data_IF_181029316269
#
_entry.id   IF_181029316269
#
_cell.length_a   1.000
_cell.length_b   1.000
_cell.length_c   1.000
_cell.angle_alpha   90.00
_cell.angle_beta   90.00
_cell.angle_gamma   90.00
#
_symmetry.space_group_name_H-M   'P 1'
#
loop_
_entity.id
_entity.type
_entity.pdbx_description
1 polymer ?
#
# COMPACT_ATOMS: atom_id res chain seq x y z
N UNK A 1 -2.66 -17.33 11.19
CA UNK A 1 -3.58 -15.97 11.42
C UNK A 1 -3.56 -15.36 9.88
N UNK A 2 -4.65 -15.45 8.85
CA UNK A 2 -4.37 -15.33 7.56
C UNK A 2 -3.80 -13.72 7.73
N UNK A 3 -3.15 -13.27 6.82
CA UNK A 3 -2.19 -11.98 6.20
C UNK A 3 -3.35 -11.56 5.72
N UNK A 4 -3.92 -10.19 5.76
CA UNK A 4 -4.25 -9.18 4.96
C UNK A 4 -3.27 -8.78 3.79
N UNK A 5 -4.38 -8.67 2.66
CA UNK A 5 -3.71 -8.46 1.56
C UNK A 5 -4.12 -7.09 0.72
N UNK A 6 -3.33 -6.30 0.18
CA UNK A 6 -3.71 -4.95 -0.45
C UNK A 6 -3.20 -5.16 -1.87
N UNK A 7 -3.88 -4.90 -2.47
CA UNK A 7 -3.26 -5.18 -4.09
C UNK A 7 -3.59 -3.15 -4.36
N UNK A 8 -2.35 -2.65 -5.11
CA UNK A 8 -2.33 -0.93 -5.07
C UNK A 8 -2.31 -0.71 -6.48
N UNK A 9 -3.00 0.24 -6.83
CA UNK A 9 -2.52 0.69 -8.25
C UNK A 9 -3.70 0.17 -9.23
N UNK A 10 -4.81 -0.25 -8.85
CA UNK A 10 -5.51 -0.38 -9.78
C UNK A 10 -6.53 0.52 -10.39
N UNK A 11 -6.42 0.65 -11.43
CA UNK A 11 -6.92 1.46 -12.69
C UNK A 11 -7.93 0.53 -13.42
N UNK A 12 -8.86 -0.70 -13.29
CA UNK A 12 -9.43 -1.38 -14.65
C UNK A 12 -10.53 -2.39 -13.62
N UNK A 13 -11.54 -2.29 -14.02
CA UNK A 13 -12.59 -2.97 -13.29
C UNK A 13 -11.97 -4.70 -13.44
N UNK A 14 -11.42 -5.02 -14.82
CA UNK A 14 -10.78 -6.54 -14.93
C UNK A 14 -9.70 -7.10 -13.81
N UNK A 15 -8.86 -5.65 -13.69
CA UNK A 15 -7.85 -6.06 -12.51
C UNK A 15 -8.56 -5.57 -11.11
N UNK A 16 -9.67 -5.07 -10.87
CA UNK A 16 -10.10 -5.11 -9.36
C UNK A 16 -11.06 -6.31 -9.21
N UNK A 17 -11.90 -6.76 -10.24
CA UNK A 17 -12.56 -8.05 -10.12
C UNK A 17 -11.77 -9.29 -9.60
N UNK A 18 -10.56 -9.22 -10.35
CA UNK A 18 -9.18 -10.24 -9.93
C UNK A 18 -8.89 -10.14 -9.02
N UNK A 19 -8.49 -8.60 -7.64
CA UNK A 19 -8.59 -8.71 -6.82
C UNK A 19 -9.33 -9.18 -5.91
N UNK A 20 -10.41 -8.74 -5.68
CA UNK A 20 -11.79 -9.10 -5.24
C UNK A 20 -11.96 -10.89 -4.90
N UNK A 21 -12.27 -11.06 -6.45
CA UNK A 21 -12.62 -12.27 -6.55
C UNK A 21 -11.52 -13.96 -5.99
N UNK A 22 -10.38 -12.98 -5.72
CA UNK A 22 -9.19 -13.87 -5.11
C UNK A 22 -9.37 -13.11 -3.51
N UNK A 23 -9.70 -13.16 -2.62
CA UNK A 23 -9.68 -12.26 -1.19
C UNK A 23 -8.98 -10.97 -0.96
N UNK A 24 -9.04 -10.23 -1.73
CA UNK A 24 -7.65 -9.00 -1.49
C UNK A 24 -9.08 -8.43 -0.56
N UNK A 25 -8.25 -8.06 1.00
CA UNK A 25 -8.76 -7.09 1.66
C UNK A 25 -8.42 -5.60 2.05
N UNK A 26 -7.63 -5.36 0.83
CA UNK A 26 -7.80 -3.37 0.57
C UNK A 26 -7.55 -3.73 -0.86
N UNK A 27 -7.62 -2.55 -1.75
CA UNK A 27 -7.84 -1.87 -3.29
C UNK A 27 -7.30 -0.48 -3.09
N UNK A 28 -6.07 -0.49 -3.58
CA UNK A 28 -5.64 0.95 -3.66
C UNK A 28 -5.99 1.33 -5.12
N UNK A 29 -6.16 2.82 -4.87
CA UNK A 29 -6.21 3.77 -5.79
C UNK A 29 -5.45 4.95 -5.52
N UNK A 30 -4.70 5.23 -6.44
CA UNK A 30 -3.77 6.16 -6.88
C UNK A 30 -3.95 7.66 -7.58
N UNK A 31 -3.89 8.72 -6.44
CA UNK A 31 -4.32 9.97 -6.85
C UNK A 31 -3.13 10.91 -7.13
N UNK A 32 -1.84 10.62 -7.40
CA UNK A 32 -0.15 11.17 -8.20
C UNK A 32 -0.04 11.43 -9.60
N UNK A 33 0.16 12.55 -9.92
CA UNK A 33 -0.48 12.75 -11.44
C UNK A 33 1.05 11.72 -12.06
N UNK A 34 2.16 11.90 -11.48
CA UNK A 34 3.58 11.29 -12.08
C UNK A 34 3.50 10.23 -12.17
N UNK A 35 2.50 9.33 -11.26
CA UNK A 35 2.59 7.93 -11.15
C UNK A 35 1.92 7.33 -12.36
N UNK A 36 2.64 5.89 -13.16
CA UNK A 36 1.57 5.73 -13.97
C UNK A 36 0.30 4.97 -13.95
N UNK A 37 -0.09 4.91 -12.62
CA UNK A 37 -1.10 4.41 -11.64
C UNK A 37 -2.05 5.42 -11.47
N UNK A 38 -1.64 6.35 -11.48
CA UNK A 38 -2.79 7.66 -11.46
C UNK A 38 -4.00 7.38 -12.01
N UNK A 39 -4.94 8.08 -11.07
CA UNK A 39 -7.02 7.49 -11.81
C UNK A 39 -7.19 8.59 -11.73
N UNK A 40 -8.32 9.45 -12.72
CA UNK A 40 -9.37 10.41 -12.69
C UNK A 40 -10.31 10.11 -11.45
N UNK A 41 -10.85 11.21 -11.33
CA UNK A 41 -11.95 10.69 -9.81
C UNK A 41 -13.17 10.26 -10.44
N UNK A 42 -13.46 10.11 -12.22
CA UNK A 42 -14.91 9.11 -12.85
C UNK A 42 -14.32 7.76 -11.97
N UNK A 43 -13.23 7.68 -12.72
CA UNK A 43 -12.76 5.96 -13.14
C UNK A 43 -12.61 5.11 -11.52
N UNK A 44 -12.07 6.51 -10.48
CA UNK A 44 -11.67 6.31 -8.46
C UNK A 44 -13.20 5.64 -8.65
N UNK A 45 -14.50 6.60 -8.88
CA UNK A 45 -15.47 6.35 -8.27
C UNK A 45 -16.07 5.38 -8.78
N UNK A 46 -16.51 5.00 -10.06
CA UNK A 46 -16.85 3.75 -10.48
C UNK A 46 -15.74 2.46 -9.80
N UNK A 47 -14.89 2.26 -9.50
CA UNK A 47 -13.47 0.95 -8.93
C UNK A 47 -14.43 0.90 -7.47
N UNK A 48 -14.61 2.63 -6.67
CA UNK A 48 -14.84 2.33 -5.02
C UNK A 48 -15.92 1.39 -4.81
N UNK A 49 -17.22 2.03 -5.68
CA UNK A 49 -18.42 1.45 -5.77
C UNK A 49 -18.63 -0.23 -6.08
N UNK A 50 -17.63 -0.42 -7.26
CA UNK A 50 -17.61 -1.89 -6.74
C UNK A 50 -16.75 -2.81 -6.19
N UNK A 51 -15.90 -1.56 -5.51
CA UNK A 51 -15.08 -2.72 -4.49
C UNK A 51 -15.55 -2.71 -2.87
N UNK A 52 -17.23 -1.28 -2.80
CA UNK A 52 -17.49 -1.16 -1.67
C UNK A 52 -18.60 -2.21 -0.76
N UNK A 53 -17.88 -3.01 0.48
CA UNK A 53 -18.57 -4.37 0.71
C UNK A 53 -17.93 -5.14 0.69
N UNK A 54 -16.95 -5.48 -0.19
CA UNK A 54 -16.41 -6.49 -0.50
C UNK A 54 -14.41 -6.25 -0.12
N UNK A 55 -14.25 -5.12 -0.29
CA UNK A 55 -12.62 -5.03 0.04
C UNK A 55 -12.41 -3.41 1.01
N UNK A 56 -11.55 -3.23 1.49
CA UNK A 56 -11.34 -1.65 2.45
C UNK A 56 -11.05 -0.57 0.87
N UNK A 57 -11.41 0.76 0.33
CA UNK A 57 -11.16 1.16 -0.40
C UNK A 57 -9.97 2.42 -0.18
N UNK A 58 -8.46 2.01 -0.83
CA UNK A 58 -7.52 2.82 0.06
C UNK A 58 -7.26 4.13 -0.71
N UNK A 59 -7.58 5.29 -0.71
CA UNK A 59 -6.77 6.46 -1.68
C UNK A 59 -5.57 6.81 -1.10
N UNK A 60 -4.80 6.84 -2.05
CA UNK A 60 -3.43 6.72 -1.98
C UNK A 60 -2.67 7.81 -3.04
N UNK A 61 -2.38 9.20 -1.72
CA UNK A 61 -1.83 10.37 -1.94
C UNK A 61 -0.41 10.87 -2.05
N UNK A 62 0.40 12.01 -2.03
CA UNK A 62 1.64 11.82 -1.81
C UNK A 62 1.84 13.80 -1.39
N UNK A 63 2.01 13.71 -0.13
CA UNK A 63 2.20 15.31 0.04
C UNK A 63 1.07 16.28 -0.27
N UNK A 64 -0.45 15.54 -0.19
CA UNK A 64 -1.43 16.01 -0.62
C UNK A 64 -1.77 17.56 0.15
N UNK A 65 -2.66 18.58 0.03
CA UNK A 65 -2.92 19.64 0.39
C UNK A 65 -4.28 19.26 0.89
N UNK A 66 -4.99 20.04 1.76
CA UNK A 66 -6.27 20.01 2.12
C UNK A 66 -7.35 20.05 1.49
N UNK A 67 -7.29 20.78 -0.04
CA UNK A 67 -8.24 20.76 -0.63
C UNK A 67 -8.36 19.17 -1.95
N UNK A 68 -7.37 18.66 -2.14
CA UNK A 68 -6.86 17.89 -2.76
C UNK A 68 -7.41 16.29 -1.86
N UNK A 69 -7.04 16.85 -0.77
CA UNK A 69 -7.95 15.69 0.22
C UNK A 69 -9.54 15.79 0.46
N UNK A 70 -10.08 16.53 0.06
CA UNK A 70 -11.24 17.19 0.17
C UNK A 70 -11.89 16.59 -1.30
N UNK A 71 -11.45 17.15 -2.36
CA UNK A 71 -11.27 16.14 -3.82
C UNK A 71 -11.21 14.48 -3.90
N UNK A 72 -10.69 14.33 -3.39
CA UNK A 72 -10.45 12.31 -3.62
C UNK A 72 -11.15 12.02 -2.44
N UNK A 73 -11.27 12.15 -1.68
CA UNK A 73 -12.83 11.87 -0.28
C UNK A 73 -14.18 12.18 -0.99
N UNK A 74 -14.41 13.14 -1.50
CA UNK A 74 -15.67 13.71 -2.17
C UNK A 74 -15.73 12.29 -3.42
N UNK A 75 -14.16 12.21 -4.14
CA UNK A 75 -14.68 11.12 -5.33
C UNK A 75 -14.83 9.74 -5.07
N UNK A 76 -13.70 9.49 -4.29
CA UNK A 76 -13.97 7.62 -3.99
C UNK A 76 -14.44 7.48 -3.21
N UNK A 77 -14.99 8.09 -1.63
CA UNK A 77 -15.10 8.01 -0.67
C UNK A 77 -14.50 6.85 0.25
N UNK A 78 -13.40 7.00 0.82
CA UNK A 78 -12.56 5.90 1.09
C UNK A 78 -12.85 5.48 2.04
N UNK A 79 -12.14 3.90 2.71
CA UNK A 79 -12.50 3.53 4.29
C UNK A 79 -10.62 4.24 4.81
N UNK A 80 -9.61 4.41 4.33
CA UNK A 80 -8.56 4.59 4.49
C UNK A 80 -8.03 5.49 3.72
N UNK A 81 -7.15 6.66 4.02
CA UNK A 81 -6.30 7.61 3.62
C UNK A 81 -5.11 7.00 3.38
N UNK A 82 -3.69 6.69 2.55
CA UNK A 82 -2.63 6.21 2.56
C UNK A 82 -2.03 7.70 1.63
N UNK A 83 -1.01 7.84 3.10
CA UNK A 83 -0.27 8.64 2.67
C UNK A 83 1.28 8.42 2.36
N UNK A 84 2.27 8.92 1.34
CA UNK A 84 3.08 8.18 0.55
C UNK A 84 4.21 9.12 0.47
N UNK A 85 4.45 10.22 0.61
CA UNK A 85 4.87 11.68 0.94
C UNK A 85 6.26 11.97 1.77
N UNK A 86 6.18 12.56 2.62
CA UNK A 86 7.09 13.82 3.41
C UNK A 86 6.24 14.00 4.23
N UNK A 87 5.37 13.56 4.67
CA UNK A 87 4.16 13.95 5.62
C UNK A 87 4.93 14.18 6.82
N UNK A 88 4.38 14.74 7.76
CA UNK A 88 5.49 14.93 8.98
C UNK A 88 4.33 14.29 10.13
N UNK A 89 4.62 13.57 11.10
CA UNK A 89 3.60 13.04 12.27
C UNK A 89 3.00 13.69 13.12
N UNK A 90 2.65 15.35 12.40
CA UNK A 90 2.08 16.44 12.93
C UNK A 90 0.88 16.67 11.74
N UNK A 91 1.43 16.63 10.44
CA UNK A 91 0.59 16.70 9.74
C UNK A 91 -0.54 15.02 9.38
N UNK A 92 0.21 14.44 9.49
CA UNK A 92 -0.76 12.71 9.83
C UNK A 92 -1.68 12.76 10.43
N UNK A 93 -1.56 13.51 11.90
CA UNK A 93 -2.51 13.32 13.21
C UNK A 93 -3.48 14.57 12.72
N UNK A 94 -2.89 15.63 12.26
CA UNK A 94 -3.85 16.74 11.48
C UNK A 94 -5.07 16.09 10.32
N UNK A 95 -4.48 15.46 9.08
CA UNK A 95 -5.20 14.91 8.32
C UNK A 95 -6.15 13.96 9.07
N UNK A 96 -5.77 12.89 9.83
CA UNK A 96 -7.15 11.99 10.45
C UNK A 96 -7.76 12.48 11.45
N UNK A 97 -7.62 13.69 11.96
CA UNK A 97 -8.22 13.98 12.78
C UNK A 97 -9.63 15.58 11.92
N UNK A 98 -8.56 16.20 11.12
CA UNK A 98 -9.98 16.62 10.10
C UNK A 98 -10.76 15.82 8.93
N UNK A 99 -10.13 14.41 8.95
CA UNK A 99 -11.13 13.66 7.72
C UNK A 99 -11.83 12.70 8.87
N UNK A 100 -11.77 12.29 10.14
CA UNK A 100 -12.01 11.33 11.02
C UNK A 100 -12.29 10.07 9.75
N UNK A 101 -11.22 9.67 9.55
CA UNK A 101 -10.67 8.52 8.91
C UNK A 101 -8.92 8.36 9.06
N UNK A 102 -8.95 6.78 8.88
CA UNK A 102 -8.40 5.81 9.26
C UNK A 102 -7.35 5.87 8.24
N UNK A 103 -5.65 6.44 8.97
CA UNK A 103 -4.60 7.13 8.09
C UNK A 103 -3.51 6.45 7.93
N UNK A 104 -3.20 5.42 7.04
CA UNK A 104 -1.98 4.89 7.06
C UNK A 104 -0.57 5.24 6.27
N UNK A 105 0.14 5.69 6.97
CA UNK A 105 1.72 6.08 6.33
C UNK A 105 2.94 5.36 6.05
N UNK A 106 3.49 5.70 4.60
CA UNK A 106 4.02 4.87 3.93
C UNK A 106 5.51 5.70 4.75
N UNK A 107 6.47 4.53 4.80
CA UNK A 107 7.48 5.00 5.49
C UNK A 107 8.49 4.17 4.77
N UNK A 108 9.47 5.11 4.07
CA UNK A 108 10.70 4.20 3.25
C UNK A 108 11.80 3.84 3.65
N UNK A 109 12.27 2.83 3.65
CA UNK A 109 13.31 1.62 4.17
C UNK A 109 14.33 1.33 3.45
N UNK A 110 15.70 1.78 4.00
CA UNK A 110 17.06 0.99 3.50
C UNK A 110 17.15 0.52 3.96
N UNK A 111 17.14 0.77 5.45
CA UNK A 111 18.27 0.14 6.73
C UNK A 111 17.44 0.27 8.26
N UNK A 112 17.91 -0.48 9.11
CA UNK A 112 17.00 -0.25 10.55
C UNK A 112 16.76 1.06 11.22
N UNK A 113 17.61 1.86 11.26
CA UNK A 113 17.04 3.29 11.55
C UNK A 113 16.03 4.19 10.15
N UNK A 114 16.38 4.13 9.39
CA UNK A 114 15.02 4.40 9.05
C UNK A 114 13.58 3.38 9.37
N UNK A 115 13.06 2.30 9.24
CA UNK A 115 12.20 1.44 10.17
C UNK A 115 12.05 2.08 11.63
N UNK A 116 13.03 2.35 11.89
CA UNK A 116 13.02 2.95 13.82
C UNK A 116 12.20 4.48 13.57
N UNK A 117 12.29 5.11 12.64
CA UNK A 117 12.03 6.56 12.91
C UNK A 117 10.29 6.09 12.13
N UNK A 118 10.05 5.04 11.63
CA UNK A 118 8.58 4.95 11.57
C UNK A 118 7.96 5.13 12.87
N UNK A 119 8.75 4.85 14.35
CA UNK A 119 8.14 4.75 15.59
C UNK A 119 7.57 6.35 15.88
N UNK A 120 7.96 7.49 15.19
CA UNK A 120 6.97 9.18 15.41
C UNK A 120 5.79 9.08 15.13
N UNK A 121 5.96 8.08 14.09
CA UNK A 121 3.88 8.03 13.59
C UNK A 121 2.99 7.53 14.18
N UNK A 122 3.95 6.66 15.35
CA UNK A 122 3.18 5.80 16.38
C UNK A 122 2.02 6.59 17.26
N UNK A 123 0.24 6.21 17.28
CA UNK A 123 -0.42 6.73 17.56
C UNK A 123 -1.02 8.18 17.06
N UNK A 124 -0.18 8.70 15.90
CA UNK A 124 -0.96 9.55 14.86
C UNK A 124 -1.61 9.06 13.35
N UNK A 125 -0.95 7.36 12.67
CA UNK A 125 -1.05 7.08 11.82
C UNK A 125 -1.69 5.74 13.01
N UNK A 126 -2.64 5.26 11.76
CA UNK A 126 -3.61 3.96 12.63
C UNK A 126 -2.16 2.40 12.02
N UNK A 127 -1.92 2.37 10.64
CA UNK A 127 -1.11 1.67 10.17
C UNK A 127 0.07 2.52 9.64
N UNK A 128 1.17 1.77 10.22
CA UNK A 128 2.65 1.97 8.90
C UNK A 128 2.66 0.66 7.84
N UNK A 129 3.15 1.83 6.77
CA UNK A 129 3.38 0.84 5.26
C UNK A 129 4.97 0.90 5.24
N UNK A 130 5.51 -0.24 5.10
CA UNK A 130 7.21 -0.34 5.10
C UNK A 130 7.24 -0.41 3.65
N UNK A 131 7.63 0.17 2.97
CA UNK A 131 8.35 0.41 1.52
C UNK A 131 9.65 0.40 1.16
N UNK A 132 10.47 0.01 0.11
CA UNK A 132 11.33 0.08 -0.25
C UNK A 132 11.58 1.48 -0.97
N UNK A 133 12.86 1.78 -0.10
CA UNK A 133 13.47 3.32 -0.82
C UNK A 133 13.97 2.89 -2.06
N UNK A 134 13.79 4.10 -2.84
CA UNK A 134 14.08 3.71 -4.29
C UNK A 134 15.75 3.92 -4.45
N UNK A 135 16.62 3.14 -5.02
CA UNK A 135 17.69 3.47 -5.17
C UNK A 135 18.34 5.01 -5.67
N UNK A 136 18.98 5.86 -4.71
CA UNK A 136 19.24 7.22 -5.23
C UNK A 136 20.23 7.83 -6.37
N UNK A 137 20.67 6.66 -7.34
CA UNK A 137 21.54 6.46 -8.46
C UNK A 137 20.04 6.47 -9.77
N UNK A 138 18.41 6.57 -9.47
CA UNK A 138 17.98 6.39 -10.13
C UNK A 138 16.80 7.81 -10.43
N UNK A 139 17.41 8.59 -11.17
CA UNK A 139 16.66 9.67 -11.74
C UNK A 139 15.23 9.85 -11.74
N UNK A 140 14.19 10.18 -11.57
CA UNK A 140 12.66 9.85 -11.66
C UNK A 140 12.37 8.84 -10.96
N UNK A 141 12.46 8.39 -9.85
CA UNK A 141 12.36 7.82 -9.00
C UNK A 141 10.99 7.64 -9.20
N UNK A 142 9.62 7.13 -8.45
CA UNK A 142 8.56 7.22 -7.94
C UNK A 142 8.42 7.42 -6.30
N UNK A 143 8.30 8.02 -5.04
CA UNK A 143 7.57 7.42 -3.92
C UNK A 143 7.50 6.25 -3.86
N UNK A 144 6.94 5.45 -4.63
CA UNK A 144 6.63 4.12 -4.33
C UNK A 144 7.00 2.84 -5.84
N UNK A 145 6.70 1.84 -5.73
CA UNK A 145 6.40 1.26 -6.15
C UNK A 145 7.50 0.78 -7.77
N UNK A 146 8.75 1.05 -7.01
CA UNK A 146 9.85 1.00 -8.01
C UNK A 146 10.69 -0.66 -7.99
N UNK A 147 9.69 -1.56 -7.56
CA UNK A 147 9.75 -2.81 -8.12
C UNK A 147 11.22 -3.48 -7.03
N UNK A 148 11.79 -2.92 -6.04
CA UNK A 148 13.10 -2.82 -5.84
C UNK A 148 12.84 -3.74 -3.95
N UNK A 149 13.17 -4.53 -3.58
CA UNK A 149 13.36 -5.25 -2.41
C UNK A 149 14.27 -4.87 -1.26
N UNK A 150 13.97 -3.91 0.13
CA UNK A 150 15.06 -3.83 0.56
C UNK A 150 15.23 -5.12 1.44
N UNK A 151 16.22 -5.05 2.53
CA UNK A 151 16.18 -6.11 3.72
C UNK A 151 15.70 -6.17 4.66
N UNK A 152 14.49 -6.90 4.90
CA UNK A 152 13.61 -7.77 5.45
C UNK A 152 14.29 -7.58 7.44
N UNK A 153 15.61 -8.10 7.02
CA UNK A 153 16.23 -8.11 8.86
C UNK A 153 16.00 -6.18 9.21
N UNK A 154 15.78 -5.42 8.26
CA UNK A 154 16.27 -4.19 9.15
C UNK A 154 14.78 -3.39 10.05
N UNK A 155 13.16 -4.63 9.68
CA UNK A 155 12.09 -4.56 10.72
C UNK A 155 12.33 -5.48 11.41
N UNK A 156 13.49 -5.78 12.30
CA UNK A 156 13.53 -6.56 13.15
C UNK A 156 13.87 -5.74 14.86
N UNK A 157 13.55 -4.47 14.52
CA UNK A 157 13.93 -3.33 15.27
C UNK A 157 12.08 -2.72 16.15
N UNK A 158 11.48 -3.06 14.95
CA UNK A 158 10.12 -2.66 14.86
C UNK A 158 9.13 -4.04 15.40
N UNK A 159 9.40 -5.18 15.27
CA UNK A 159 8.77 -6.08 15.62
C UNK A 159 8.13 -6.31 16.84
N UNK A 160 7.07 -6.19 16.73
CA UNK A 160 6.47 -6.07 18.59
C UNK A 160 5.97 -4.87 18.79
N UNK A 161 6.52 -3.72 18.58
CA UNK A 161 6.18 -2.60 18.48
C UNK A 161 5.21 -1.63 17.92
N UNK A 162 5.17 -2.00 16.91
CA UNK A 162 3.69 -1.55 16.17
C UNK A 162 3.19 -2.91 14.90
N UNK A 163 1.95 -2.93 14.55
CA UNK A 163 1.50 -3.26 13.54
C UNK A 163 2.25 -2.54 12.23
N UNK A 164 2.42 -3.05 11.12
CA UNK A 164 2.89 -2.37 9.93
C UNK A 164 2.29 -3.48 8.68
N UNK A 165 2.02 -2.82 7.34
CA UNK A 165 1.78 -3.69 6.18
C UNK A 165 3.14 -3.39 5.69
N UNK A 166 3.93 -5.18 5.01
CA UNK A 166 4.54 -4.67 4.48
C UNK A 166 4.92 -4.70 2.86
N UNK A 167 5.30 -3.71 2.22
CA UNK A 167 5.46 -3.67 1.05
C UNK A 167 7.08 -3.54 0.39
N UNK A 168 7.43 -2.95 -1.05
CA UNK A 168 8.59 -3.02 -1.32
C UNK A 168 9.31 -4.24 -2.11
N UNK A 169 9.24 -4.43 -3.42
CA UNK A 169 9.74 -5.31 -4.41
C UNK A 169 9.08 -6.65 -4.29
N UNK A 170 7.26 -6.61 -3.49
CA UNK A 170 6.92 -7.94 -2.89
C UNK A 170 6.31 -8.60 -4.93
N UNK A 171 6.75 -9.88 -5.14
CA UNK A 171 5.81 -10.16 -6.10
C UNK A 171 5.01 -11.65 -5.45
N UNK A 172 4.72 -12.56 -6.65
CA UNK A 172 4.00 -14.15 -6.28
C UNK A 172 5.48 -14.81 -5.81
N UNK A 173 6.61 -14.54 -6.03
CA UNK A 173 7.31 -15.83 -5.94
C UNK A 173 8.40 -15.35 -4.35
N UNK A 174 7.90 -14.21 -4.05
CA UNK A 174 8.78 -13.63 -2.66
C UNK A 174 8.04 -13.68 -1.67
N UNK A 175 6.60 -13.36 -1.82
CA UNK A 175 5.66 -12.72 -0.67
C UNK A 175 5.50 -13.47 0.22
N UNK A 176 5.25 -14.90 0.12
CA UNK A 176 5.29 -16.21 1.67
C UNK A 176 7.09 -16.05 2.17
N UNK A 177 7.85 -16.01 1.52
CA UNK A 177 9.22 -15.61 2.22
C UNK A 177 8.87 -14.63 3.32
N UNK A 178 8.95 -13.04 2.10
CA UNK A 178 8.86 -11.91 3.37
C UNK A 178 7.91 -12.07 4.36
N UNK A 179 6.64 -12.92 4.56
CA UNK A 179 5.45 -12.91 5.56
C UNK A 179 6.47 -13.84 6.69
N UNK A 180 7.14 -14.82 6.49
CA UNK A 180 7.52 -15.91 7.69
C UNK A 180 8.41 -15.11 7.63
N UNK A 181 9.97 -14.36 7.39
CA UNK A 181 10.50 -13.72 8.16
C UNK A 181 10.49 -12.54 9.33
N UNK A 182 9.59 -11.76 8.25
CA UNK A 182 9.04 -10.49 9.14
C UNK A 182 7.93 -10.62 10.20
N UNK A 183 7.08 -11.76 9.91
CA UNK A 183 5.90 -11.76 10.47
C UNK A 183 5.05 -10.79 10.61
N UNK A 184 4.67 -10.27 9.20
CA UNK A 184 4.13 -9.07 8.83
C UNK A 184 2.44 -9.62 8.23
N UNK A 185 1.52 -9.13 9.40
CA UNK A 185 0.03 -9.48 9.29
C UNK A 185 -0.38 -9.02 8.25
N UNK A 186 0.25 -8.12 7.44
CA UNK A 186 -0.54 -7.38 6.04
C UNK A 186 0.52 -7.22 5.10
N UNK A 187 0.05 -7.66 4.04
CA UNK A 187 1.19 -7.12 2.75
C UNK A 187 0.70 -5.92 1.40
N UNK A 188 1.38 -5.21 0.71
CA UNK A 188 1.21 -4.37 -0.35
C UNK A 188 1.65 -4.79 -1.76
N UNK A 189 1.18 -4.86 -2.48
CA UNK A 189 1.47 -5.21 -3.79
C UNK A 189 1.47 -3.89 -4.98
N UNK A 190 2.27 -3.64 -5.82
CA UNK A 190 1.56 -2.97 -7.05
C UNK A 190 2.56 -3.09 -8.03
N UNK A 191 3.80 -3.17 -8.38
CA UNK A 191 4.58 -3.35 -9.89
C UNK A 191 4.60 -4.84 -9.77
N UNK A 192 4.76 -5.40 -8.75
CA UNK A 192 4.84 -6.96 -8.45
C UNK A 192 3.93 -7.82 -9.23
N UNK A 193 2.82 -7.13 -9.62
CA UNK A 193 1.58 -7.62 -9.90
C UNK A 193 1.06 -6.95 -11.57
N UNK A 194 2.23 -6.58 -12.45
CA UNK A 194 1.79 -5.95 -13.54
C UNK A 194 2.65 -6.19 -14.83
N UNK A 195 2.21 -6.65 -15.63
CA UNK A 195 2.59 -6.61 -17.02
C UNK A 195 3.42 -5.51 -17.80
N UNK A 196 3.03 -4.56 -17.22
CA UNK A 196 3.92 -3.16 -17.57
C UNK A 196 3.63 -2.37 -16.69
N UNK A 197 4.35 -1.03 -16.60
CA UNK A 197 4.41 0.24 -15.89
C UNK A 197 2.81 0.33 -15.83
N UNK A 198 1.74 0.51 -14.60
CA UNK A 198 0.69 0.77 -14.15
C UNK A 198 -0.51 -0.23 -15.08
N UNK A 199 -0.30 -1.14 -15.63
CA UNK A 199 -0.73 -2.66 -16.43
C UNK A 199 -1.23 -3.26 -15.16
N UNK A 200 -2.24 -3.51 -14.30
CA UNK A 200 -2.18 -4.89 -13.27
C UNK A 200 -2.47 -6.22 -14.54
N UNK A 201 -1.58 -7.06 -14.24
CA UNK A 201 -1.96 -8.49 -14.77
C UNK A 201 -2.91 -9.65 -13.45
N UNK A 202 -4.06 -9.96 -13.66
CA UNK A 202 -4.97 -10.43 -13.27
C UNK A 202 -4.49 -11.82 -13.16
N UNK A 203 -3.65 -12.54 -13.41
CA UNK A 203 -2.98 -14.00 -13.54
C UNK A 203 -2.03 -13.97 -11.75
N UNK A 204 -1.07 -12.91 -12.20
CA UNK A 204 -0.33 -12.52 -11.12
C UNK A 204 -0.93 -12.02 -10.26
N UNK A 205 -2.13 -11.48 -10.19
CA UNK A 205 -2.69 -10.81 -8.63
C UNK A 205 -3.17 -11.84 -7.64
N UNK A 206 -3.54 -12.82 -8.66
CA UNK A 206 -4.27 -14.13 -8.50
C UNK A 206 -2.90 -14.87 -7.71
N UNK A 207 -2.04 -15.37 -8.20
CA UNK A 207 -0.92 -15.84 -8.14
C UNK A 207 -0.23 -15.35 -6.43
N UNK A 208 -0.39 -14.32 -6.78
CA UNK A 208 0.03 -13.27 -5.68
C UNK A 208 -0.94 -13.39 -3.92
N UNK A 209 -2.21 -13.44 -4.55
CA UNK A 209 -2.98 -13.67 -3.26
C UNK A 209 -3.02 -14.70 -2.78
N UNK A 210 -2.77 -15.97 -3.64
CA UNK A 210 -2.87 -17.29 -3.01
C UNK A 210 -1.59 -17.12 -2.22
N UNK A 211 -0.66 -17.37 -3.23
CA UNK A 211 1.33 -17.16 -1.88
C UNK A 211 0.78 -16.37 -0.70
N UNK A 212 0.79 -14.99 -0.73
CA UNK A 212 0.54 -14.42 0.61
C UNK A 212 -0.74 -15.28 1.75
N UNK A 213 -1.75 -15.73 1.14
CA UNK A 213 -2.58 -16.45 2.02
C UNK A 213 -2.53 -17.14 2.92
N UNK A 214 -1.65 -17.82 1.79
CA UNK A 214 -1.56 -19.18 2.39
C UNK A 214 0.17 -19.39 2.66
N UNK A 215 1.21 -18.62 2.68
CA UNK A 215 2.35 -18.48 3.30
C UNK A 215 2.19 -19.13 4.62
N UNK A 216 1.28 -18.85 5.75
CA UNK A 216 1.41 -19.59 7.34
C UNK A 216 0.74 -20.88 7.34
N UNK A 217 0.54 -21.27 5.91
CA UNK A 217 0.06 -22.87 6.39
C UNK A 217 0.87 -23.52 6.11
N UNK A 218 1.00 -24.44 6.95
CA UNK A 218 1.65 -25.42 7.25
C UNK A 218 1.67 -26.50 5.81
N UNK A 219 2.74 -27.17 5.25
CA UNK A 219 2.60 -28.18 4.09
C UNK A 219 2.03 -29.30 4.54
#
# INVERSE_FOLDING_TARGET
>A
MPVDVKICGLKTESALEAALANGADYVGLVFHEASPRNIDFSTARKLADKARGRAKIVALLVDPDDSRLDEVVAAADPDVIQLHGEETPERVAEIAQRLGLPVMKAVKVNCAEDAQNALAYKGKADLILFDAKAPEDRPGALPGGNGVAFDWQALEGVRGKMDYMLAGGLTPLNVAEAIRMTGARAVDVSSGVEAGPGEKDPELIRRFLHAAKTANQAP
#
